data_IF_201027435534
#
_entry.id   IF_201027435534
#
_cell.length_a   1.000
_cell.length_b   1.000
_cell.length_c   1.000
_cell.angle_alpha   90.00
_cell.angle_beta   90.00
_cell.angle_gamma   90.00
#
_symmetry.space_group_name_H-M   'P 1'
#
loop_
_entity.id
_entity.type
_entity.pdbx_description
1 polymer ?
#
# COMPACT_ATOMS: atom_id res chain seq x y z
N UNK A 1 -12.29 6.64 11.70
CA UNK A 1 -11.20 5.68 11.67
C UNK A 1 -11.52 4.32 10.97
N UNK A 2 -10.97 3.46 10.27
CA UNK A 2 -11.17 2.91 10.07
C UNK A 2 -11.13 1.53 11.13
N UNK A 3 -12.45 0.45 11.45
CA UNK A 3 -12.37 -0.91 11.93
C UNK A 3 -11.80 -2.10 11.19
N UNK A 4 -10.67 -1.54 10.01
CA UNK A 4 -9.86 -3.22 9.75
C UNK A 4 -8.31 -3.04 10.34
N UNK A 5 -8.16 -4.28 10.63
CA UNK A 5 -6.72 -4.60 11.02
C UNK A 5 -5.41 -3.83 10.53
N UNK A 6 -4.77 -3.19 11.65
CA UNK A 6 -3.44 -2.06 11.30
C UNK A 6 -2.42 -3.28 10.67
N UNK A 7 -2.37 -4.03 9.92
CA UNK A 7 -0.96 -5.31 9.37
C UNK A 7 -0.31 -4.51 8.63
N UNK A 8 -0.74 -3.39 7.73
CA UNK A 8 0.39 -2.62 6.34
C UNK A 8 1.01 -1.28 7.47
N UNK A 9 2.53 -1.20 7.26
CA UNK A 9 3.14 -0.21 6.94
C UNK A 9 3.69 0.12 5.91
N UNK A 10 4.01 1.84 5.84
CA UNK A 10 5.08 2.15 5.03
C UNK A 10 6.80 2.78 6.02
N UNK A 11 7.62 2.57 5.00
CA UNK A 11 9.07 2.94 5.87
C UNK A 11 9.39 4.33 5.30
N UNK A 12 8.56 4.89 4.20
CA UNK A 12 8.72 6.25 3.57
C UNK A 12 7.47 7.25 4.66
N UNK A 13 6.89 7.00 4.83
CA UNK A 13 5.68 7.63 5.65
C UNK A 13 5.87 8.00 7.21
N UNK A 14 6.29 9.47 7.31
CA UNK A 14 6.45 10.14 8.39
C UNK A 14 5.85 9.45 9.10
N UNK A 15 6.26 9.13 11.24
CA UNK A 15 4.91 8.30 11.89
C UNK A 15 5.02 6.84 11.72
N UNK A 16 5.05 6.25 9.96
CA UNK A 16 5.03 4.71 10.05
C UNK A 16 3.97 4.38 10.79
N UNK A 17 2.85 5.02 10.46
CA UNK A 17 1.36 4.47 10.31
C UNK A 17 0.92 3.32 10.44
N UNK A 18 0.78 2.53 11.54
CA UNK A 18 0.37 1.01 10.79
C UNK A 18 -1.86 1.38 10.62
N UNK A 19 -1.55 0.56 9.43
CA UNK A 19 -2.85 0.86 8.51
C UNK A 19 -3.83 -0.19 7.88
N UNK A 20 -4.54 -0.63 8.20
CA UNK A 20 -5.60 -1.67 7.35
C UNK A 20 -4.86 -1.35 5.92
N UNK A 21 -5.56 -2.56 5.02
CA UNK A 21 -5.53 -2.67 3.76
C UNK A 21 -6.32 -1.50 2.63
N UNK A 22 -7.28 -1.33 3.26
CA UNK A 22 -7.92 -0.09 2.85
C UNK A 22 -7.05 1.27 2.65
N UNK A 23 -7.11 1.85 4.23
CA UNK A 23 -6.18 2.71 4.79
C UNK A 23 -5.07 2.86 3.83
N UNK A 24 -4.21 1.96 4.04
CA UNK A 24 -2.80 1.62 3.23
C UNK A 24 -3.01 2.34 1.81
N UNK A 25 -3.92 1.50 0.82
CA UNK A 25 -4.31 1.65 -0.92
C UNK A 25 -4.51 3.63 -0.37
N UNK A 26 -5.54 3.77 0.33
CA UNK A 26 -5.95 5.64 0.07
C UNK A 26 -4.45 6.35 0.54
N UNK A 27 -3.79 6.09 1.43
CA UNK A 27 -2.48 7.12 1.81
C UNK A 27 -1.84 6.84 0.89
N UNK A 28 -1.65 5.57 0.13
CA UNK A 28 -0.72 5.32 -1.27
C UNK A 28 -1.00 5.64 -2.53
N UNK A 29 -2.54 5.99 -2.83
CA UNK A 29 -2.41 6.15 -4.27
C UNK A 29 -2.06 7.23 -5.36
N UNK A 30 -1.46 7.90 -4.83
CA UNK A 30 -0.27 8.83 -5.59
C UNK A 30 1.01 9.11 -5.05
N UNK A 31 1.41 7.57 -3.89
CA UNK A 31 2.60 7.61 -3.94
C UNK A 31 3.21 5.91 -4.73
N UNK A 32 3.03 5.70 -5.78
CA UNK A 32 3.19 4.28 -5.98
C UNK A 32 4.53 4.00 -5.60
N UNK A 33 5.47 4.66 -5.54
CA UNK A 33 7.14 4.20 -4.91
C UNK A 33 7.60 3.81 -3.71
N UNK A 34 6.58 4.33 -2.80
CA UNK A 34 6.52 4.07 -1.32
C UNK A 34 6.90 2.48 -0.77
N UNK A 35 7.91 2.19 -0.17
CA UNK A 35 7.57 1.20 -0.11
C UNK A 35 7.04 0.43 1.16
N UNK A 36 5.87 -0.30 0.91
CA UNK A 36 5.53 -0.92 2.32
C UNK A 36 5.62 -2.36 2.64
N UNK A 37 5.68 -2.61 3.82
CA UNK A 37 5.59 -3.59 4.56
C UNK A 37 4.31 -4.21 5.58
N UNK A 38 4.01 -5.89 4.92
CA UNK A 38 2.46 -6.46 5.69
C UNK A 38 3.16 -7.35 7.10
N UNK A 39 2.32 -6.89 8.42
CA UNK A 39 2.45 -8.15 9.14
C UNK A 39 2.30 -9.44 8.91
N UNK A 40 2.80 -10.02 9.10
CA UNK A 40 2.25 -12.00 8.63
C UNK A 40 2.49 -12.87 10.11
N UNK A 41 2.45 -11.94 11.27
CA UNK A 41 2.41 -12.80 12.34
C UNK A 41 3.93 -13.14 12.87
N UNK A 42 4.97 -12.09 13.34
CA UNK A 42 6.04 -11.78 14.32
C UNK A 42 6.65 -10.94 13.74
N UNK A 43 6.86 -10.49 12.29
CA UNK A 43 7.68 -9.52 11.52
C UNK A 43 6.66 -9.38 10.52
N UNK A 44 7.68 -7.81 10.45
CA UNK A 44 7.00 -6.95 9.22
C UNK A 44 7.70 -7.59 7.60
N UNK A 45 7.32 -8.19 6.43
CA UNK A 45 7.91 -8.81 5.91
C UNK A 45 7.80 -7.61 3.89
N UNK A 46 8.81 -7.16 3.67
CA UNK A 46 8.47 -6.90 2.28
C UNK A 46 7.18 -6.46 1.66
N UNK A 47 5.91 -5.42 1.13
CA UNK A 47 4.75 -5.87 0.27
C UNK A 47 5.04 -5.23 -0.72
N UNK A 48 3.90 -5.37 -1.14
CA UNK A 48 4.25 -4.68 -2.83
C UNK A 48 2.29 -3.85 -2.59
N UNK A 49 2.18 -2.72 -2.93
CA UNK A 49 1.40 -1.57 -3.40
C UNK A 49 0.18 -2.36 -4.21
N UNK A 50 0.73 -2.79 -5.29
CA UNK A 50 -0.15 -3.82 -6.67
C UNK A 50 -0.98 -5.09 -5.07
N UNK A 51 -0.28 -5.30 -4.71
CA UNK A 51 -1.42 -6.53 -3.31
C UNK A 51 -2.47 -5.84 -2.82
N UNK A 52 -2.17 -4.03 -2.84
CA UNK A 52 -3.45 -3.38 -2.24
C UNK A 52 -4.05 -3.04 -3.51
N UNK A 53 -4.20 -2.98 -4.89
CA UNK A 53 -4.13 -2.51 -6.38
C UNK A 53 -3.99 -1.10 -6.61
N UNK A 54 -2.77 -1.35 -5.59
CA UNK A 54 -2.14 0.76 -6.56
C UNK A 54 -1.06 -0.26 -7.70
N UNK A 55 -1.48 0.52 -8.96
CA UNK A 55 -0.94 0.21 -10.35
C UNK A 55 -0.07 1.09 -11.05
N UNK A 56 0.82 0.98 -11.75
CA UNK A 56 0.93 1.85 -12.73
C UNK A 56 0.75 1.47 -14.27
N UNK A 57 -0.12 1.98 -15.31
CA UNK A 57 -0.64 1.15 -16.36
C UNK A 57 0.70 2.39 -17.27
N UNK A 58 1.53 1.35 -18.57
CA UNK A 58 2.17 2.14 -18.97
C UNK A 58 1.37 2.00 -20.25
N UNK A 59 1.26 3.51 -20.27
CA UNK A 59 0.77 3.25 -22.00
C UNK A 59 -0.85 4.12 -21.85
N UNK A 60 -1.59 4.39 -22.59
CA UNK A 60 -3.41 4.27 -22.43
C UNK A 60 -3.76 5.84 -21.49
N UNK A 61 -3.12 6.91 -21.45
CA UNK A 61 -2.91 7.55 -20.48
C UNK A 61 -3.52 6.81 -19.25
N UNK A 62 -2.89 6.01 -19.11
CA UNK A 62 -3.04 5.02 -17.30
C UNK A 62 -4.00 4.59 -17.21
N UNK A 63 -4.40 4.03 -18.54
CA UNK A 63 -5.62 3.33 -18.31
C UNK A 63 -5.19 2.05 -18.68
N UNK A 64 -5.84 0.64 -18.29
CA UNK A 64 -5.73 -1.11 -18.01
C UNK A 64 -5.47 -1.30 -19.92
N UNK A 65 -4.72 -2.17 -19.97
CA UNK A 65 -4.53 -2.71 -20.80
C UNK A 65 -5.60 -3.48 -21.63
N UNK A 66 -6.11 -3.64 -22.82
CA UNK A 66 -7.36 -4.66 -23.19
C UNK A 66 -6.63 -5.77 -23.49
#
# INVERSE_FOLDING_TARGET
MCAGDGIWRCGDCLGRPLLCASCCRTAHWHLPFHRVEQWLGGFFQPGWLSSLGIEIHLGHAGAICP
#
